data_IF_789814854867
#
_entry.id   IF_789814854867
#
_cell.length_a   1.000
_cell.length_b   1.000
_cell.length_c   1.000
_cell.angle_alpha   90.00
_cell.angle_beta   90.00
_cell.angle_gamma   90.00
#
_symmetry.space_group_name_H-M   'P 1'
#
loop_
_entity.id
_entity.type
_entity.pdbx_description
1 polymer ?
#
# COMPACT_ATOMS: atom_id res chain seq x y z
N UNK A 1 -39.03 -4.90 -7.40
CA UNK A 1 -39.18 -3.34 -7.43
C UNK A 1 -40.22 -2.64 -6.26
N UNK A 2 -39.54 -1.70 -5.53
CA UNK A 2 -40.67 -0.93 -4.55
C UNK A 2 -40.58 0.64 -4.30
N UNK A 3 -41.06 1.40 -3.79
CA UNK A 3 -41.20 2.02 -3.09
C UNK A 3 -41.12 2.39 -1.61
N UNK A 4 -39.92 3.88 -1.27
CA UNK A 4 -39.20 3.84 0.04
C UNK A 4 -40.08 5.55 0.42
N UNK A 5 -41.28 5.68 0.52
CA UNK A 5 -42.00 7.07 1.16
C UNK A 5 -41.32 8.05 2.12
N UNK A 6 -40.37 6.96 3.04
CA UNK A 6 -40.05 7.71 4.15
C UNK A 6 -38.33 7.96 3.90
N UNK A 7 -38.18 7.24 3.21
CA UNK A 7 -36.49 7.98 2.30
C UNK A 7 -36.66 8.80 1.19
N UNK A 8 -37.77 8.19 0.12
CA UNK A 8 -37.12 9.25 -0.98
C UNK A 8 -38.57 9.22 -1.34
N UNK A 9 -39.52 10.03 -1.75
CA UNK A 9 -41.23 10.14 -1.77
C UNK A 9 -41.97 10.16 -3.24
N UNK A 10 -40.67 10.28 -4.13
CA UNK A 10 -41.20 10.13 -5.69
C UNK A 10 -40.24 9.33 -6.40
N UNK A 11 -39.15 8.43 -5.97
CA UNK A 11 -38.46 7.81 -6.63
C UNK A 11 -38.71 5.90 -6.40
N UNK A 12 -38.79 5.30 -7.30
CA UNK A 12 -38.81 3.79 -7.12
C UNK A 12 -37.88 3.01 -7.31
N UNK A 13 -37.33 2.40 -6.56
CA UNK A 13 -36.36 1.68 -6.56
C UNK A 13 -36.21 -0.30 -7.50
N UNK A 14 -35.24 -1.27 -7.47
CA UNK A 14 -35.03 -2.35 -7.57
C UNK A 14 -33.89 -2.84 -6.43
N UNK A 15 -34.84 -3.50 -6.06
CA UNK A 15 -34.12 -4.56 -4.37
C UNK A 15 -33.63 -5.66 -4.74
N UNK A 16 -32.90 -6.22 -4.27
CA UNK A 16 -32.95 -8.30 -4.51
C UNK A 16 -32.75 -8.51 -2.75
N UNK A 17 -33.28 -9.40 -2.59
CA UNK A 17 -33.45 -9.93 -1.71
C UNK A 17 -33.07 -11.70 -1.86
N UNK A 18 -32.69 -12.15 -0.18
CA UNK A 18 -32.23 -13.11 -0.23
C UNK A 18 -33.15 -14.35 -0.09
N UNK A 19 -34.10 -14.15 0.29
CA UNK A 19 -34.87 -15.14 0.52
C UNK A 19 -36.20 -14.99 -0.30
N UNK A 20 -37.43 -15.63 -0.90
CA UNK A 20 -38.05 -15.10 -1.65
C UNK A 20 -39.49 -14.07 -1.09
N UNK A 21 -39.95 -14.66 0.19
CA UNK A 21 -41.07 -14.06 1.17
C UNK A 21 -40.51 -13.21 1.51
N UNK A 22 -39.09 -12.17 1.37
CA UNK A 22 -38.94 -10.86 1.84
C UNK A 22 -39.45 -9.57 1.17
N UNK A 23 -39.59 -8.81 1.85
CA UNK A 23 -40.74 -7.46 1.46
C UNK A 23 -39.87 -6.47 1.56
N UNK A 24 -39.35 -5.46 0.24
CA UNK A 24 -39.11 -3.96 0.61
C UNK A 24 -39.89 -3.42 0.96
N UNK A 25 -39.43 -1.99 1.03
CA UNK A 25 -39.23 -1.60 2.22
C UNK A 25 -38.30 -2.25 3.55
N UNK A 26 -37.54 -2.37 3.89
CA UNK A 26 -37.20 -2.90 5.62
C UNK A 26 -37.64 -1.96 6.51
N UNK A 27 -38.38 -1.95 7.61
CA UNK A 27 -38.37 -0.96 8.30
C UNK A 27 -37.46 -0.47 9.05
N UNK A 28 -37.25 0.65 9.25
CA UNK A 28 -36.11 1.39 9.84
C UNK A 28 -35.03 1.14 11.47
N UNK A 29 -36.11 0.30 11.59
CA UNK A 29 -35.58 -0.45 13.08
C UNK A 29 -35.03 -1.78 13.10
N UNK A 30 -35.50 -2.61 12.05
CA UNK A 30 -34.88 -4.22 12.07
C UNK A 30 -33.36 -4.55 11.76
N UNK A 31 -32.68 -5.17 12.08
CA UNK A 31 -31.81 -5.69 11.95
C UNK A 31 -31.17 -5.76 9.81
N UNK A 32 -30.18 -5.53 9.83
CA UNK A 32 -30.15 -5.80 8.22
C UNK A 32 -29.78 -6.99 7.89
N UNK A 33 -30.62 -7.53 7.10
CA UNK A 33 -30.15 -9.04 6.11
C UNK A 33 -29.24 -8.84 5.77
N UNK A 34 -28.07 -9.89 6.09
CA UNK A 34 -27.18 -9.49 5.42
C UNK A 34 -26.29 -11.24 5.11
N UNK A 35 -25.56 -11.76 3.95
CA UNK A 35 -25.31 -12.75 3.85
C UNK A 35 -23.24 -12.68 4.08
N UNK A 36 -23.10 -13.83 4.65
CA UNK A 36 -21.38 -13.75 4.90
C UNK A 36 -20.68 -14.16 3.27
N UNK A 37 -21.34 -15.28 2.53
CA UNK A 37 -20.78 -15.59 1.69
C UNK A 37 -19.29 -15.80 1.42
N UNK A 38 -19.17 -16.58 2.44
CA UNK A 38 -18.18 -17.68 2.59
C UNK A 38 -18.33 -18.89 2.76
N UNK A 39 -17.09 -20.10 2.58
CA UNK A 39 -17.32 -21.35 2.82
C UNK A 39 -15.79 -21.38 4.28
N UNK A 40 -16.23 -22.39 4.99
CA UNK A 40 -15.18 -22.76 6.15
C UNK A 40 -14.76 -23.98 5.18
N UNK A 41 -13.41 -23.91 5.23
CA UNK A 41 -12.10 -24.59 4.57
C UNK A 41 -11.59 -24.99 5.63
N UNK A 42 -10.98 -26.26 6.14
CA UNK A 42 -10.47 -26.77 6.86
C UNK A 42 -8.75 -25.86 6.19
N UNK A 43 -8.07 -25.61 7.75
CA UNK A 43 -7.10 -24.77 7.12
C UNK A 43 -6.06 -26.20 7.53
N UNK A 44 -4.71 -26.46 6.61
CA UNK A 44 -3.88 -27.15 6.65
C UNK A 44 -3.19 -26.93 7.88
N UNK A 45 -2.50 -27.72 8.80
CA UNK A 45 -1.77 -27.19 9.77
C UNK A 45 -0.13 -27.39 9.41
N UNK A 46 0.85 -26.53 9.54
CA UNK A 46 1.88 -25.95 9.19
C UNK A 46 2.34 -26.01 10.55
N UNK A 47 3.53 -27.68 10.25
CA UNK A 47 3.87 -27.81 11.42
C UNK A 47 5.41 -26.48 11.84
N UNK A 48 5.14 -25.62 11.89
CA UNK A 48 5.98 -24.01 12.33
C UNK A 48 5.50 -23.86 13.69
N UNK A 49 5.23 -24.41 14.37
CA UNK A 49 5.00 -24.86 15.92
C UNK A 49 6.65 -24.82 16.90
N UNK A 50 7.76 -25.38 16.51
CA UNK A 50 8.89 -25.22 17.20
C UNK A 50 8.98 -24.06 17.65
N UNK A 51 8.44 -24.07 18.80
CA UNK A 51 8.89 -23.35 20.29
C UNK A 51 10.74 -23.25 20.07
N UNK A 52 10.90 -22.06 19.64
CA UNK A 52 12.55 -21.87 19.53
C UNK A 52 12.68 -21.64 20.77
N UNK A 53 12.83 -21.88 21.84
CA UNK A 53 13.15 -22.35 23.53
C UNK A 53 14.36 -21.24 23.31
N UNK A 54 14.35 -20.12 23.29
CA UNK A 54 15.94 -19.68 23.20
C UNK A 54 16.63 -19.55 24.56
N UNK A 55 17.59 -20.82 24.88
CA UNK A 55 18.42 -20.91 26.26
C UNK A 55 18.87 -19.60 26.55
N UNK A 56 18.13 -19.19 27.17
CA UNK A 56 18.75 -17.55 28.02
C UNK A 56 19.53 -17.79 29.35
N UNK A 57 20.67 -18.23 28.78
CA UNK A 57 21.65 -18.50 29.88
C UNK A 57 22.13 -17.34 31.04
N UNK A 58 21.49 -17.01 31.63
CA UNK A 58 21.81 -16.01 33.30
C UNK A 58 23.59 -16.43 33.41
N UNK A 59 24.13 -15.51 33.12
CA UNK A 59 25.71 -15.23 33.73
C UNK A 59 25.59 -15.20 35.26
N UNK A 60 26.08 -16.23 35.77
CA UNK A 60 26.01 -15.88 37.09
C UNK A 60 27.28 -14.54 37.40
N UNK A 61 26.81 -13.68 37.91
CA UNK A 61 27.85 -12.42 38.38
C UNK A 61 28.99 -12.46 39.00
N UNK A 62 30.41 -12.29 38.30
CA UNK A 62 31.18 -11.88 39.02
C UNK A 62 31.80 -10.58 39.15
N UNK A 63 32.07 -9.61 40.14
CA UNK A 63 32.13 -8.42 40.55
C UNK A 63 33.34 -8.09 39.84
N UNK A 64 33.82 -7.02 38.95
CA UNK A 64 34.67 -6.65 38.20
C UNK A 64 34.67 -5.74 37.22
N UNK A 65 35.28 -4.09 38.09
CA UNK A 65 35.90 -3.07 37.56
C UNK A 65 35.00 -2.11 36.77
N UNK A 66 34.84 -0.95 37.18
CA UNK A 66 34.42 0.22 36.18
C UNK A 66 35.61 0.89 35.71
N UNK A 67 35.96 0.89 34.87
CA UNK A 67 37.07 1.73 33.76
C UNK A 67 36.21 2.07 32.72
N UNK A 68 35.37 3.48 31.99
CA UNK A 68 34.93 4.35 31.43
C UNK A 68 35.99 4.10 30.33
N UNK A 69 35.28 3.53 28.98
CA UNK A 69 35.86 3.48 28.08
C UNK A 69 34.74 3.31 26.56
N UNK A 70 35.58 4.34 25.33
CA UNK A 70 34.61 4.78 24.36
C UNK A 70 34.39 4.11 23.89
N UNK A 71 32.55 4.20 23.76
CA UNK A 71 31.95 3.41 22.77
C UNK A 71 32.35 3.80 21.43
N UNK A 72 33.05 3.08 20.57
CA UNK A 72 33.10 3.15 19.19
C UNK A 72 31.27 2.56 18.88
N UNK A 73 30.32 3.33 18.04
CA UNK A 73 29.20 2.57 17.11
C UNK A 73 29.40 1.25 16.56
N UNK A 74 29.25 0.29 17.22
CA UNK A 74 29.36 -0.93 16.05
C UNK A 74 28.62 -0.53 14.76
N UNK A 75 29.51 -0.43 13.80
CA UNK A 75 28.66 -0.61 12.72
C UNK A 75 28.07 -1.52 12.12
N UNK A 76 26.57 -1.80 12.20
CA UNK A 76 25.85 -2.55 11.31
C UNK A 76 26.13 -2.22 9.90
N UNK A 77 26.89 -3.60 9.75
CA UNK A 77 27.02 -3.52 8.48
C UNK A 77 25.33 -3.76 7.51
N UNK A 78 25.05 -2.96 7.40
CA UNK A 78 23.97 -2.27 6.72
C UNK A 78 23.47 -3.64 5.51
N UNK A 79 22.07 -4.21 5.16
CA UNK A 79 21.75 -4.77 4.52
C UNK A 79 22.21 -4.48 2.92
N UNK A 80 22.08 -5.59 2.17
CA UNK A 80 22.11 -5.35 0.71
C UNK A 80 21.08 -4.07 0.42
N UNK A 81 19.94 -4.08 0.92
CA UNK A 81 18.83 -3.11 1.12
C UNK A 81 19.31 -2.00 1.34
N UNK A 82 19.59 -1.43 2.22
CA UNK A 82 20.50 -0.62 2.79
C UNK A 82 21.24 0.32 1.57
N UNK A 83 22.33 -0.67 1.29
CA UNK A 83 23.68 -0.36 0.42
C UNK A 83 22.84 -0.15 -0.94
N UNK A 84 22.06 -0.75 -1.56
CA UNK A 84 21.24 -0.29 -2.70
C UNK A 84 20.33 1.54 -2.48
N UNK A 85 19.80 2.12 -1.41
CA UNK A 85 19.15 2.77 -1.15
C UNK A 85 20.29 4.17 -0.80
N UNK A 86 22.13 3.76 -0.68
CA UNK A 86 22.99 4.32 -0.77
C UNK A 86 23.36 4.52 -1.95
N UNK A 87 23.54 3.76 -2.85
CA UNK A 87 24.16 3.58 -4.14
C UNK A 87 23.45 3.91 -5.27
N UNK A 88 21.79 4.51 -4.61
CA UNK A 88 21.10 5.35 -5.42
C UNK A 88 20.86 6.84 -4.73
N UNK A 89 22.11 7.72 -4.96
CA UNK A 89 22.12 8.71 -4.64
C UNK A 89 21.30 9.85 -4.96
N UNK A 90 19.99 9.51 -4.76
CA UNK A 90 18.80 10.30 -5.22
C UNK A 90 18.56 11.10 -4.02
N UNK A 91 19.99 12.00 -3.57
CA UNK A 91 20.05 13.03 -2.62
C UNK A 91 20.15 14.76 -3.68
N UNK A 92 18.47 14.58 -4.91
CA UNK A 92 18.44 15.85 -5.14
C UNK A 92 17.99 16.55 -4.04
N UNK A 93 17.99 17.94 -4.09
CA UNK A 93 17.30 18.72 -3.32
C UNK A 93 15.89 18.90 -2.91
N UNK A 94 15.42 17.91 -4.18
CA UNK A 94 14.33 17.58 -4.18
C UNK A 94 13.29 16.45 -2.84
N UNK A 95 14.48 15.83 -2.49
CA UNK A 95 14.02 14.71 -1.91
C UNK A 95 13.20 14.93 -0.42
N UNK A 96 12.45 13.97 -0.08
CA UNK A 96 11.79 13.92 0.93
C UNK A 96 12.60 13.78 2.42
N UNK A 97 12.39 15.40 3.52
CA UNK A 97 13.51 15.25 4.82
C UNK A 97 12.16 13.66 5.08
N UNK A 98 12.36 12.40 5.61
CA UNK A 98 11.31 11.53 6.65
C UNK A 98 11.32 11.97 7.93
N UNK A 99 10.42 11.70 8.39
CA UNK A 99 9.85 12.08 9.65
C UNK A 99 10.23 10.66 10.31
N UNK A 100 10.92 10.65 11.81
CA UNK A 100 10.38 9.27 12.67
C UNK A 100 9.35 9.51 13.18
N UNK A 101 8.07 8.66 13.30
CA UNK A 101 6.93 8.64 14.17
C UNK A 101 7.19 7.50 15.10
N UNK A 102 6.27 7.35 16.20
CA UNK A 102 6.33 6.78 17.25
C UNK A 102 6.00 5.16 17.08
N UNK A 103 7.00 4.20 16.82
CA UNK A 103 7.34 2.85 16.07
C UNK A 103 8.60 2.82 15.53
N UNK A 104 9.09 3.71 15.73
CA UNK A 104 10.69 4.21 14.82
C UNK A 104 10.82 3.71 13.45
N UNK A 105 9.51 4.06 12.66
CA UNK A 105 9.40 3.93 10.77
C UNK A 105 9.69 5.50 10.31
N UNK A 106 10.68 5.52 9.25
CA UNK A 106 10.91 6.84 8.54
C UNK A 106 9.65 6.99 7.65
N UNK A 107 9.19 7.99 7.75
CA UNK A 107 7.44 8.10 6.94
C UNK A 107 7.29 9.54 6.01
N UNK A 108 6.26 9.97 5.36
CA UNK A 108 6.69 11.12 4.97
C UNK A 108 4.65 11.66 5.77
N UNK A 109 4.79 12.60 5.81
CA UNK A 109 3.32 12.95 6.25
C UNK A 109 2.29 12.90 4.91
N UNK A 110 0.97 12.19 5.18
CA UNK A 110 -0.34 12.23 3.78
C UNK A 110 0.07 13.10 3.11
N UNK A 111 -0.14 14.39 3.58
CA UNK A 111 0.19 15.58 3.08
C UNK A 111 1.30 15.97 1.77
N UNK A 112 2.30 15.71 2.62
CA UNK A 112 3.53 15.88 2.06
C UNK A 112 3.72 14.75 0.69
N UNK A 113 2.82 13.84 0.59
CA UNK A 113 2.67 13.09 -0.27
C UNK A 113 2.08 13.57 -1.53
N UNK A 114 1.24 14.63 -1.05
CA UNK A 114 -0.06 15.25 -1.68
C UNK A 114 0.87 15.75 -2.76
N UNK A 115 1.65 16.76 -2.34
CA UNK A 115 2.41 17.68 -2.64
C UNK A 115 3.14 17.31 -3.63
N UNK A 116 3.89 15.99 -4.17
CA UNK A 116 4.80 15.51 -4.53
C UNK A 116 4.73 15.45 -6.21
N UNK A 117 3.55 15.94 -6.48
CA UNK A 117 3.32 16.31 -7.98
C UNK A 117 3.93 17.83 -8.18
N UNK A 118 3.86 18.30 -7.38
CA UNK A 118 4.21 20.29 -7.22
C UNK A 118 5.46 20.20 -6.84
N UNK A 119 5.78 19.59 -6.16
CA UNK A 119 7.66 19.08 -5.98
C UNK A 119 8.19 18.43 -7.47
N UNK A 120 7.86 18.18 -7.53
CA UNK A 120 8.47 17.60 -9.37
C UNK A 120 7.65 18.19 -10.19
N UNK A 121 7.09 19.35 -9.95
CA UNK A 121 7.20 19.81 -10.64
C UNK A 121 6.35 19.84 -11.93
N UNK A 122 5.54 18.58 -12.00
CA UNK A 122 4.87 17.88 -12.79
C UNK A 122 3.89 18.99 -13.60
N UNK A 123 3.70 19.59 -14.77
CA UNK A 123 2.56 20.45 -15.11
C UNK A 123 1.63 19.58 -16.41
N UNK A 124 0.43 19.05 -15.97
CA UNK A 124 -0.70 18.28 -16.50
C UNK A 124 -0.80 19.42 -17.62
N UNK A 125 -1.04 19.11 -18.87
CA UNK A 125 -1.44 19.77 -20.19
C UNK A 125 -3.16 19.68 -19.81
N UNK A 126 -3.19 21.35 -19.94
CA UNK A 126 -4.33 21.26 -20.05
C UNK A 126 -5.40 20.78 -21.51
N UNK A 127 -6.65 20.26 -21.08
CA UNK A 127 -7.58 20.01 -22.01
C UNK A 127 -8.04 20.34 -23.57
N UNK A 128 -7.96 20.00 -24.09
CA UNK A 128 -8.31 21.04 -25.72
C UNK A 128 -9.78 19.77 -25.80
N UNK A 129 -10.75 20.62 -26.11
CA UNK A 129 -11.80 20.05 -26.59
C UNK A 129 -11.85 19.63 -28.27
N UNK A 130 -12.77 18.60 -28.51
CA UNK A 130 -12.59 18.04 -30.06
C UNK A 130 -11.74 17.33 -30.73
N UNK A 131 -10.43 17.20 -29.41
CA UNK A 131 -9.70 16.20 -29.90
C UNK A 131 -9.86 14.86 -29.36
N UNK A 132 -10.66 14.16 -30.27
CA UNK A 132 -11.08 12.90 -30.22
C UNK A 132 -10.08 11.73 -29.67
N UNK A 133 -8.92 11.90 -30.64
CA UNK A 133 -7.85 11.34 -30.98
C UNK A 133 -6.66 11.49 -30.31
N UNK A 134 -6.38 11.77 -29.39
CA UNK A 134 -5.05 12.05 -28.15
C UNK A 134 -4.79 11.36 -27.62
N UNK A 135 -5.88 10.63 -27.04
CA UNK A 135 -5.69 9.26 -26.28
C UNK A 135 -5.14 8.38 -26.56
N UNK A 136 -5.91 8.27 -28.17
CA UNK A 136 -5.19 7.09 -28.62
C UNK A 136 -3.73 7.44 -29.64
N UNK A 137 -3.60 8.37 -30.19
CA UNK A 137 -2.44 8.91 -30.55
C UNK A 137 -1.00 8.91 -29.45
N UNK A 138 -1.56 8.83 -28.20
CA UNK A 138 -0.57 8.84 -26.65
C UNK A 138 -0.04 7.51 -26.69
N UNK A 139 -1.47 6.41 -26.94
CA UNK A 139 -1.24 5.05 -26.70
C UNK A 139 -0.51 4.68 -27.96
N UNK A 140 -0.15 4.51 -29.05
CA UNK A 140 0.67 4.28 -30.13
C UNK A 140 1.28 4.65 -30.43
N UNK A 141 1.97 6.20 -29.60
CA UNK A 141 3.06 6.53 -29.19
C UNK A 141 3.69 5.44 -27.65
N UNK A 142 3.47 5.72 -27.24
CA UNK A 142 3.64 4.54 -25.74
C UNK A 142 4.12 2.84 -26.33
N UNK A 143 3.20 1.95 -27.25
CA UNK A 143 3.52 0.93 -28.10
C UNK A 143 4.42 0.94 -28.93
N UNK A 144 4.61 1.67 -29.66
CA UNK A 144 5.88 2.13 -30.68
C UNK A 144 7.18 2.02 -29.54
N UNK A 145 7.07 3.25 -28.26
CA UNK A 145 8.40 2.96 -27.74
C UNK A 145 8.80 1.53 -26.92
N UNK A 146 7.45 0.99 -26.80
CA UNK A 146 7.92 -0.18 -25.67
C UNK A 146 7.94 -0.98 -26.46
N UNK A 147 8.03 -1.18 -28.11
CA UNK A 147 8.48 -1.96 -28.92
C UNK A 147 9.86 -1.86 -28.97
N UNK A 148 10.45 -0.62 -29.66
CA UNK A 148 11.71 0.03 -29.86
C UNK A 148 12.43 -0.68 -28.74
N UNK A 149 12.11 -0.89 -27.21
CA UNK A 149 12.77 -0.73 -25.66
C UNK A 149 12.82 -2.61 -26.11
N UNK A 150 11.81 -2.96 -26.18
CA UNK A 150 11.42 -4.45 -26.47
C UNK A 150 12.56 -5.09 -27.44
N UNK A 151 12.53 -4.55 -29.06
CA UNK A 151 13.31 -4.77 -29.78
C UNK A 151 15.25 -4.49 -28.91
N UNK A 152 15.87 -3.49 -28.76
CA UNK A 152 16.64 -2.99 -27.98
C UNK A 152 17.31 -4.46 -26.90
N UNK A 153 16.38 -4.86 -26.13
CA UNK A 153 16.94 -5.79 -25.39
C UNK A 153 16.95 -7.49 -26.03
N UNK A 154 16.34 -7.76 -27.30
CA UNK A 154 16.43 -8.59 -28.19
C UNK A 154 17.54 -8.47 -29.00
N UNK A 155 18.32 -7.58 -29.15
CA UNK A 155 19.24 -7.81 -30.15
C UNK A 155 20.96 -7.93 -29.40
N UNK A 156 20.82 -7.46 -27.75
CA UNK A 156 22.01 -7.52 -27.07
C UNK A 156 22.62 -9.00 -26.53
N UNK A 157 22.27 -9.90 -27.25
CA UNK A 157 22.54 -11.43 -27.24
C UNK A 157 23.10 -11.92 -28.48
#
# INVERSE_FOLDING_TARGET
YYRDPLKHPKRQYIGVVFQRHWTLPQPPNAARKRRLGMLAVKMEESESGQAVVADMQMGTGEEGNASVGEVLPSTIKGTHREQRLLAKKVVGPETPVLSLRPGYMYRQANWEIGRAAERANVKVRQFKPRDRYAAWRKTVARKTKNAERRGMNRKAK
#
